data_IF_514064214336
#
_entry.id   IF_514064214336
#
_cell.length_a   1.000
_cell.length_b   1.000
_cell.length_c   1.000
_cell.angle_alpha   90.00
_cell.angle_beta   90.00
_cell.angle_gamma   90.00
#
_symmetry.space_group_name_H-M   'P 1'
#
loop_
_entity.id
_entity.type
_entity.pdbx_description
1 polymer ?
#
# COMPACT_ATOMS: atom_id res chain seq x y z
N UNK A 1 -39.81 15.18 36.95
CA UNK A 1 -39.77 14.13 35.81
C UNK A 1 -38.24 15.11 35.07
N UNK A 2 -37.00 15.26 35.70
CA UNK A 2 -36.21 15.55 34.76
C UNK A 2 -34.55 14.45 34.38
N UNK A 3 -35.46 14.38 33.07
CA UNK A 3 -34.31 13.40 32.38
C UNK A 3 -33.02 13.44 31.89
N UNK A 4 -32.13 13.16 32.42
CA UNK A 4 -30.77 12.84 31.75
C UNK A 4 -29.94 14.22 30.75
N UNK A 5 -29.14 14.85 31.83
CA UNK A 5 -28.19 15.38 31.17
C UNK A 5 -26.68 15.45 31.16
N UNK A 6 -26.43 13.99 30.51
CA UNK A 6 -24.88 13.41 30.59
C UNK A 6 -24.32 12.68 29.51
N UNK A 7 -25.25 12.65 28.15
CA UNK A 7 -24.70 12.63 26.81
C UNK A 7 -24.16 13.71 26.00
N UNK A 8 -23.72 14.62 26.13
CA UNK A 8 -24.08 15.19 25.17
C UNK A 8 -21.67 16.00 25.25
N UNK A 9 -21.09 15.31 26.07
CA UNK A 9 -19.84 15.73 26.46
C UNK A 9 -18.52 15.25 24.95
N UNK A 10 -19.35 14.16 24.35
CA UNK A 10 -18.59 12.90 23.78
C UNK A 10 -18.71 13.85 22.05
N UNK A 11 -19.84 14.67 21.80
CA UNK A 11 -20.22 15.30 20.47
C UNK A 11 -18.96 16.68 20.30
N UNK A 12 -18.47 17.22 21.17
CA UNK A 12 -17.62 18.17 20.96
C UNK A 12 -16.36 18.12 20.37
N UNK A 13 -16.01 16.88 20.56
CA UNK A 13 -14.15 16.76 20.73
C UNK A 13 -14.09 15.97 19.22
N UNK A 14 -15.12 15.79 18.29
CA UNK A 14 -14.71 15.10 17.00
C UNK A 14 -14.89 15.98 15.55
N UNK A 15 -15.07 17.73 15.83
CA UNK A 15 -14.43 18.02 14.93
C UNK A 15 -13.21 19.02 14.41
N UNK A 16 -12.53 17.76 14.47
CA UNK A 16 -11.21 18.06 13.25
C UNK A 16 -11.84 17.92 12.10
N UNK A 17 -11.70 19.36 11.56
CA UNK A 17 -12.06 19.59 10.15
C UNK A 17 -11.18 18.63 9.29
N UNK A 18 -11.96 17.69 8.78
CA UNK A 18 -11.22 16.62 7.63
C UNK A 18 -10.73 17.18 6.88
N UNK A 19 -9.31 17.12 6.53
CA UNK A 19 -8.79 18.19 5.28
C UNK A 19 -8.73 16.91 3.83
N UNK A 20 -9.30 17.25 2.90
CA UNK A 20 -9.30 16.55 1.72
C UNK A 20 -7.92 16.08 1.37
N UNK A 21 -7.48 15.06 0.50
CA UNK A 21 -6.36 14.89 0.31
C UNK A 21 -5.71 15.57 -0.95
N UNK A 22 -6.79 16.36 -1.62
CA UNK A 22 -5.91 17.38 -2.29
C UNK A 22 -5.57 18.30 -1.88
N UNK A 23 -5.84 18.90 -0.78
CA UNK A 23 -5.28 20.18 0.28
C UNK A 23 -4.18 19.24 0.89
N UNK A 24 -3.80 17.74 0.60
CA UNK A 24 -2.99 17.27 1.62
C UNK A 24 -1.59 17.13 0.57
N UNK A 25 -1.73 16.45 -0.37
CA UNK A 25 -1.35 16.38 -1.46
C UNK A 25 -0.01 15.28 -1.31
N UNK A 26 1.09 15.50 -2.59
CA UNK A 26 2.08 14.07 -2.01
C UNK A 26 3.54 14.82 -2.49
N UNK A 27 4.60 14.11 -1.65
CA UNK A 27 6.30 14.43 -2.11
C UNK A 27 6.92 14.23 -3.04
N UNK A 28 7.16 15.19 -3.66
CA UNK A 28 7.99 15.19 -5.06
C UNK A 28 9.47 15.85 -4.54
N UNK A 29 9.84 15.23 -3.79
CA UNK A 29 11.37 15.29 -3.75
C UNK A 29 12.15 16.95 -3.72
N UNK A 30 11.49 18.06 -3.93
CA UNK A 30 12.07 19.50 -4.41
C UNK A 30 12.03 20.62 -3.64
N UNK A 31 10.47 20.62 -2.76
CA UNK A 31 10.34 21.26 -1.85
C UNK A 31 9.87 20.67 -0.39
N UNK A 32 10.17 20.70 0.09
CA UNK A 32 10.21 20.44 1.72
C UNK A 32 8.45 21.18 2.23
N UNK A 33 8.00 21.55 1.70
CA UNK A 33 6.78 21.90 2.36
C UNK A 33 6.20 20.95 1.80
N UNK A 34 5.19 20.12 3.24
CA UNK A 34 4.10 19.75 3.41
C UNK A 34 3.04 20.50 2.36
N UNK A 35 1.51 19.99 2.47
CA UNK A 35 0.34 20.77 1.93
C UNK A 35 0.51 22.26 3.14
N UNK A 36 0.71 23.29 2.54
CA UNK A 36 0.59 24.14 3.09
C UNK A 36 1.71 24.94 4.43
N UNK A 37 2.93 24.07 3.98
CA UNK A 37 3.50 24.30 5.17
C UNK A 37 3.85 23.18 6.10
N UNK A 38 2.91 22.79 6.17
CA UNK A 38 2.69 21.62 7.52
C UNK A 38 3.59 20.30 7.53
N UNK A 39 4.12 20.42 8.55
CA UNK A 39 4.97 18.86 8.78
C UNK A 39 3.83 17.57 8.28
N UNK A 40 3.91 16.95 7.47
CA UNK A 40 2.92 15.97 7.34
C UNK A 40 2.89 14.09 8.80
N UNK A 41 3.96 14.58 9.39
CA UNK A 41 4.36 13.51 10.04
C UNK A 41 4.12 14.42 11.82
N UNK A 42 3.50 15.57 11.46
CA UNK A 42 3.02 16.38 12.63
C UNK A 42 1.65 16.39 11.85
N UNK A 43 0.88 15.45 12.56
CA UNK A 43 -1.20 15.50 12.14
C UNK A 43 -1.87 16.89 12.86
N UNK A 44 -1.16 17.09 14.49
CA UNK A 44 -2.20 18.08 14.97
C UNK A 44 -3.16 17.26 15.56
N UNK A 45 -3.87 15.98 15.01
CA UNK A 45 -5.10 15.73 15.06
C UNK A 45 -5.60 15.69 13.89
N UNK A 46 -5.06 16.28 12.77
CA UNK A 46 -6.02 16.77 11.66
C UNK A 46 -5.94 15.54 10.82
N UNK A 47 -5.07 14.61 10.41
CA UNK A 47 -5.17 13.18 9.97
C UNK A 47 -4.05 12.24 10.74
N UNK A 48 -4.57 11.14 10.23
CA UNK A 48 -4.25 9.48 10.22
C UNK A 48 -2.29 9.53 9.87
N UNK A 49 -1.30 9.50 10.82
CA UNK A 49 -0.57 9.31 10.12
C UNK A 49 0.12 7.01 9.80
N UNK A 50 -0.05 6.35 9.26
CA UNK A 50 0.30 5.14 9.48
C UNK A 50 1.94 4.79 8.74
N UNK A 51 2.36 3.56 9.04
CA UNK A 51 3.35 3.31 8.07
C UNK A 51 3.00 2.32 7.08
N UNK A 52 3.59 2.35 6.41
CA UNK A 52 2.96 1.80 4.83
C UNK A 52 3.44 -0.26 5.41
N UNK A 53 4.49 -0.38 5.92
CA UNK A 53 4.51 -1.65 6.12
C UNK A 53 3.32 -2.76 6.86
N UNK A 54 2.68 -2.01 7.68
CA UNK A 54 1.67 -1.62 8.37
C UNK A 54 0.09 -2.17 7.76
N UNK A 55 0.61 -2.26 6.32
CA UNK A 55 -0.96 -1.98 5.27
C UNK A 55 -0.69 -3.31 4.27
N UNK A 56 -1.97 -3.43 4.06
CA UNK A 56 -2.43 -4.08 2.69
C UNK A 56 -2.42 -3.29 1.20
N UNK A 57 -2.45 -3.75 -0.02
CA UNK A 57 -2.52 -3.09 -0.90
C UNK A 57 -3.03 -4.26 -1.98
N UNK A 58 -3.76 -3.45 -2.65
CA UNK A 58 -4.28 -4.46 -4.11
C UNK A 58 -4.15 -3.41 -4.99
N UNK A 59 -3.94 -4.04 -5.83
CA UNK A 59 -3.72 -3.01 -7.55
C UNK A 59 -4.83 -3.17 -8.30
N UNK A 60 -5.79 -2.41 -8.99
CA UNK A 60 -6.88 -2.55 -9.36
C UNK A 60 -6.91 -1.67 -10.90
N UNK A 61 -6.41 -2.19 -11.79
CA UNK A 61 -6.61 -1.64 -13.26
C UNK A 61 -7.89 -1.29 -13.73
N UNK A 62 -8.28 -0.24 -14.37
CA UNK A 62 -9.62 0.31 -14.60
C UNK A 62 -9.37 0.24 -16.36
N UNK A 63 -11.12 0.02 -17.02
CA UNK A 63 -10.50 0.60 -18.53
C UNK A 63 -10.60 1.77 -19.11
N UNK A 64 -10.30 1.70 -19.99
CA UNK A 64 -10.36 3.56 -21.01
C UNK A 64 -11.92 3.98 -20.87
N UNK A 65 -12.03 4.68 -20.33
CA UNK A 65 -13.49 5.22 -19.88
C UNK A 65 -14.63 4.58 -18.95
N UNK A 66 -13.90 4.07 -18.11
CA UNK A 66 -14.02 3.81 -16.56
C UNK A 66 -13.76 4.92 -15.69
N UNK A 67 -14.76 4.77 -15.00
CA UNK A 67 -14.48 5.73 -13.66
C UNK A 67 -13.60 5.40 -12.36
N UNK A 68 -12.51 5.84 -12.03
CA UNK A 68 -11.39 5.16 -11.19
C UNK A 68 -12.25 4.89 -9.67
N UNK A 69 -13.66 5.15 -9.46
CA UNK A 69 -13.52 5.34 -8.02
C UNK A 69 -14.20 3.92 -8.58
N UNK A 70 -15.14 3.61 -9.39
CA UNK A 70 -16.24 1.74 -9.61
C UNK A 70 -15.33 0.87 -9.41
N UNK A 71 -13.84 1.48 -9.24
CA UNK A 71 -12.51 0.12 -9.25
C UNK A 71 -12.30 -0.19 -7.78
N UNK A 72 -12.61 0.38 -6.83
CA UNK A 72 -12.07 0.89 -5.19
C UNK A 72 -12.54 -0.23 -4.70
N UNK A 73 -11.72 -1.38 -4.05
CA UNK A 73 -12.34 -2.22 -3.55
C UNK A 73 -13.37 -1.61 -1.80
N UNK A 74 -14.35 -2.04 -1.90
CA UNK A 74 -15.38 -1.58 -1.49
C UNK A 74 -15.95 -2.45 0.13
N UNK A 75 -15.36 -4.10 0.04
CA UNK A 75 -16.21 -5.07 -0.22
C UNK A 75 -15.45 -5.51 1.57
N UNK A 76 -16.22 -5.69 2.62
CA UNK A 76 -16.19 -5.46 4.11
C UNK A 76 -15.36 -7.25 4.56
N UNK A 77 -16.39 -8.21 3.91
CA UNK A 77 -15.75 -9.54 4.05
C UNK A 77 -15.21 -10.07 3.34
N UNK A 78 -13.98 -10.92 4.01
CA UNK A 78 -13.41 -12.14 3.66
C UNK A 78 -13.20 -13.31 3.67
N UNK A 79 -13.23 -14.65 3.07
CA UNK A 79 -13.82 -15.66 3.23
C UNK A 79 -12.59 -16.61 2.56
N UNK A 80 -11.45 -16.12 2.32
CA UNK A 80 -10.70 -17.00 1.55
C UNK A 80 -10.44 -18.66 1.83
N UNK A 81 -9.73 -19.30 1.35
CA UNK A 81 -9.23 -20.42 1.63
C UNK A 81 -8.14 -21.20 1.06
N UNK A 82 -6.90 -21.58 1.82
CA UNK A 82 -5.99 -21.80 1.24
C UNK A 82 -5.86 -22.58 0.14
N UNK A 83 -6.91 -23.05 -0.80
CA UNK A 83 -7.48 -23.86 -1.81
C UNK A 83 -7.35 -22.43 -2.92
N UNK A 84 -8.75 -21.83 -2.44
CA UNK A 84 -9.22 -20.66 -3.46
C UNK A 84 -7.62 -19.84 -3.29
N UNK A 85 -6.79 -19.61 -2.67
CA UNK A 85 -5.82 -18.38 -2.57
C UNK A 85 -4.73 -19.48 -4.17
N UNK A 86 -4.28 -20.83 -3.67
CA UNK A 86 -3.76 -21.57 -4.42
C UNK A 86 -3.96 -21.65 -6.02
N UNK A 87 -5.54 -21.74 -5.83
CA UNK A 87 -6.33 -21.79 -7.36
C UNK A 87 -6.22 -20.07 -7.97
N UNK A 88 -5.93 -19.20 -7.15
CA UNK A 88 -5.85 -18.26 -7.91
C UNK A 88 -4.66 -17.71 -8.78
N UNK A 89 -3.39 -18.45 -7.80
CA UNK A 89 -2.20 -17.93 -7.84
C UNK A 89 -2.05 -18.45 -9.34
N UNK A 90 -2.20 -19.92 -9.64
CA UNK A 90 -2.29 -20.75 -10.47
C UNK A 90 -3.20 -20.61 -11.57
N UNK A 91 -4.08 -19.63 -12.14
CA UNK A 91 -4.88 -19.25 -12.37
C UNK A 91 -5.27 -17.13 -12.98
N UNK A 92 -4.02 -17.14 -12.87
CA UNK A 92 -4.03 -15.25 -12.99
C UNK A 92 -5.09 -14.69 -14.25
N UNK A 93 -5.15 -15.52 -15.17
CA UNK A 93 -6.12 -15.66 -16.02
C UNK A 93 -7.64 -15.76 -16.00
N UNK A 94 -8.14 -15.59 -15.01
CA UNK A 94 -9.41 -16.00 -14.32
C UNK A 94 -10.39 -16.87 -15.06
N UNK A 95 -9.82 -18.15 -15.89
CA UNK A 95 -10.54 -18.67 -17.10
C UNK A 95 -11.49 -19.38 -15.72
N UNK A 96 -12.56 -18.93 -16.17
CA UNK A 96 -14.16 -19.81 -15.72
C UNK A 96 -14.31 -18.85 -13.95
N UNK A 97 -13.70 -17.45 -13.83
CA UNK A 97 -14.28 -16.40 -13.22
C UNK A 97 -14.79 -16.95 -12.04
N UNK A 98 -13.64 -17.58 -11.36
CA UNK A 98 -13.98 -18.20 -9.69
C UNK A 98 -12.46 -17.64 -8.79
N UNK A 99 -11.76 -16.72 -9.31
CA UNK A 99 -10.44 -16.48 -8.55
C UNK A 99 -11.06 -14.96 -7.22
N UNK A 100 -10.60 -15.17 -6.36
CA UNK A 100 -10.29 -14.27 -5.15
C UNK A 100 -9.82 -13.24 -5.22
N UNK A 101 -10.41 -12.12 -4.50
CA UNK A 101 -8.99 -11.10 -4.13
C UNK A 101 -7.71 -11.24 -3.11
N UNK A 102 -6.86 -11.40 -4.06
CA UNK A 102 -5.43 -11.58 -3.45
C UNK A 102 -5.04 -10.35 -2.63
N UNK A 103 -4.01 -10.37 -1.80
CA UNK A 103 -3.80 -9.25 -1.42
C UNK A 103 -1.28 -9.12 -0.96
N UNK A 104 -0.95 -8.09 -1.38
CA UNK A 104 -0.10 -7.94 -1.19
C UNK A 104 0.38 -6.92 -0.02
N UNK A 105 1.23 -7.11 0.95
CA UNK A 105 1.99 -6.18 2.13
C UNK A 105 2.29 -4.49 1.44
N UNK A 106 2.04 -3.87 1.93
CA UNK A 106 2.10 -2.95 0.77
C UNK A 106 3.82 -2.35 1.21
N UNK A 107 4.86 -3.12 0.55
CA UNK A 107 5.79 -3.20 0.49
C UNK A 107 6.36 -2.64 -0.45
N UNK A 108 8.41 -2.93 -0.75
CA UNK A 108 8.55 -2.72 -2.02
C UNK A 108 8.78 -3.68 -3.14
N UNK A 109 8.67 -5.08 -2.55
CA UNK A 109 8.02 -6.18 -3.81
C UNK A 109 6.74 -6.14 -4.24
N UNK A 110 6.31 -5.35 -3.34
CA UNK A 110 4.81 -4.89 -3.98
C UNK A 110 4.69 -3.97 -5.27
N UNK A 111 5.49 -3.20 -4.99
CA UNK A 111 5.76 -2.00 -6.39
C UNK A 111 6.63 -2.55 -7.17
N UNK A 112 7.17 -3.47 -6.71
CA UNK A 112 8.20 -4.14 -7.94
C UNK A 112 7.55 -4.63 -8.46
N UNK A 113 6.68 -6.03 -8.32
CA UNK A 113 5.42 -6.68 -8.61
C UNK A 113 4.38 -5.33 -9.61
N UNK A 114 3.91 -4.80 -9.54
CA UNK A 114 3.47 -3.45 -9.78
C UNK A 114 4.03 -2.98 -11.11
N UNK A 115 5.25 -3.27 -11.10
CA UNK A 115 6.24 -2.25 -11.97
C UNK A 115 6.34 -0.83 -12.03
N UNK A 116 5.67 -0.35 -10.54
CA UNK A 116 6.00 1.18 -10.11
C UNK A 116 7.54 1.26 -10.08
N UNK A 117 8.27 0.37 -9.63
CA UNK A 117 9.99 0.43 -9.72
C UNK A 117 10.41 -0.62 -10.18
N UNK A 118 11.88 -0.70 -10.84
CA UNK A 118 12.19 -1.20 -11.59
C UNK A 118 11.74 -3.35 -10.88
N UNK A 119 11.64 -4.23 -11.56
CA UNK A 119 11.63 -5.55 -11.27
C UNK A 119 13.43 -6.04 -10.75
N UNK A 120 14.20 -5.70 -11.20
CA UNK A 120 15.52 -5.99 -10.25
C UNK A 120 15.62 -3.85 -9.86
N UNK A 121 16.34 -3.93 -8.44
CA UNK A 121 17.05 -2.91 -8.19
C UNK A 121 18.48 -2.48 -7.96
N UNK A 122 19.19 -4.36 -8.21
CA UNK A 122 20.73 -4.24 -8.27
C UNK A 122 21.28 -5.52 -7.84
N UNK A 123 22.18 -5.84 -7.93
CA UNK A 123 22.94 -7.33 -8.01
C UNK A 123 22.53 -8.06 -6.40
N UNK A 124 22.20 -7.07 -5.08
CA UNK A 124 22.33 -7.45 -3.55
C UNK A 124 20.60 -7.86 -3.46
N UNK A 125 20.01 -7.76 -4.75
CA UNK A 125 18.42 -8.00 -4.50
C UNK A 125 17.78 -8.59 -5.20
N UNK A 126 17.11 -9.55 -4.49
CA UNK A 126 15.71 -10.59 -5.28
C UNK A 126 15.20 -10.11 -6.50
N UNK A 127 15.20 -10.66 -8.06
CA UNK A 127 14.54 -9.41 -8.76
C UNK A 127 12.77 -10.12 -8.47
N UNK A 128 11.76 -9.28 -8.85
CA UNK A 128 10.83 -9.71 -9.18
C UNK A 128 10.09 -9.68 -10.27
N UNK A 129 9.48 -10.51 -10.76
CA UNK A 129 8.30 -10.73 -11.93
C UNK A 129 7.56 -9.56 -11.60
N UNK A 130 7.76 -9.20 -12.69
CA UNK A 130 6.35 -8.27 -13.12
C UNK A 130 4.72 -8.35 -13.40
N UNK A 131 4.26 -8.02 -12.78
CA UNK A 131 2.96 -8.57 -13.35
C UNK A 131 2.04 -7.45 -14.34
N UNK A 132 2.14 -8.48 -15.66
CA UNK A 132 2.09 -7.85 -16.84
C UNK A 132 1.00 -6.68 -17.15
N UNK A 133 -0.27 -7.62 -16.55
CA UNK A 133 -1.65 -6.86 -16.80
C UNK A 133 -2.04 -5.57 -16.20
N UNK A 134 -0.92 -5.06 -14.95
CA UNK A 134 -1.05 -3.82 -14.22
C UNK A 134 -0.35 -3.06 -15.10
N UNK A 135 -1.72 -1.74 -15.40
CA UNK A 135 -1.68 -0.35 -15.91
C UNK A 135 -1.35 0.74 -15.49
N UNK A 136 -0.22 1.41 -15.13
CA UNK A 136 0.42 2.29 -14.73
C UNK A 136 -0.57 3.58 -14.32
N UNK A 137 -0.99 3.60 -15.82
CA UNK A 137 -1.63 5.04 -15.79
C UNK A 137 -3.07 4.86 -15.63
N UNK A 138 -3.44 3.65 -15.34
CA UNK A 138 -5.04 3.79 -14.95
C UNK A 138 -5.33 2.44 -13.91
N UNK A 139 -4.57 2.68 -12.46
CA UNK A 139 -4.37 1.98 -11.61
C UNK A 139 -4.95 2.46 -10.25
N UNK A 140 -6.52 1.90 -9.55
CA UNK A 140 -6.56 2.82 -8.32
C UNK A 140 -5.62 1.44 -7.12
N UNK A 141 -5.06 2.21 -6.14
CA UNK A 141 -4.72 1.56 -4.84
C UNK A 141 -5.38 1.41 -3.90
N UNK A 142 -6.22 0.01 -3.53
CA UNK A 142 -6.91 -0.08 -2.41
C UNK A 142 -6.27 -0.47 -1.17
N UNK A 143 -5.89 -0.22 -0.34
CA UNK A 143 -5.12 -0.04 0.80
C UNK A 143 -5.87 -0.22 2.06
N UNK A 144 -5.89 -1.71 2.42
CA UNK A 144 -6.10 -1.54 4.02
C UNK A 144 -5.27 -1.45 5.09
N UNK A 145 -5.83 -0.15 5.33
CA UNK A 145 -5.19 0.15 6.74
C UNK A 145 -4.80 -0.41 7.97
N UNK A 146 -3.70 -0.07 8.78
CA UNK A 146 -3.51 -0.57 9.87
C UNK A 146 -4.71 -1.51 11.08
N UNK A 147 -5.24 -0.69 11.10
CA UNK A 147 -6.96 -0.63 11.91
C UNK A 147 -7.76 -1.83 11.09
N UNK A 148 -7.64 -1.98 9.92
CA UNK A 148 -8.24 -3.12 9.33
C UNK A 148 -7.42 -4.63 9.58
N UNK A 149 -6.03 -4.18 8.97
CA UNK A 149 -5.21 -5.43 9.07
C UNK A 149 -5.28 -6.32 9.97
N UNK A 150 -5.42 -5.48 11.43
CA UNK A 150 -5.22 -5.98 13.31
C UNK A 150 -6.88 -7.09 12.97
N UNK A 151 -7.44 -6.77 12.38
CA UNK A 151 -9.14 -7.69 12.13
C UNK A 151 -8.72 -9.40 10.92
N UNK A 152 -8.35 -9.10 10.37
CA UNK A 152 -8.14 -9.90 9.58
C UNK A 152 -6.50 -11.24 9.74
N UNK A 153 -7.19 -12.38 9.30
CA UNK A 153 -6.38 -13.60 9.07
C UNK A 153 -5.88 -13.58 8.02
N UNK A 154 -4.35 -14.10 7.68
CA UNK A 154 -3.43 -13.97 6.53
C UNK A 154 -4.06 -15.42 6.43
N UNK A 155 -4.34 -15.95 5.07
CA UNK A 155 -4.73 -16.90 4.26
C UNK A 155 -3.57 -17.72 3.19
N UNK A 156 -2.38 -18.77 3.59
CA UNK A 156 -1.82 -18.40 2.92
C UNK A 156 -2.04 -19.96 1.56
N UNK A 157 -1.38 -20.09 0.18
CA UNK A 157 -2.14 -21.33 -0.23
C UNK A 157 -1.73 -22.58 0.31
N UNK A 158 -2.65 -23.29 -0.14
CA UNK A 158 -2.76 -24.67 0.13
C UNK A 158 -0.70 -24.63 -0.36
N UNK A 159 -0.20 -26.24 -0.10
CA UNK A 159 0.59 -26.66 -0.60
C UNK A 159 0.74 -27.36 -2.17
N UNK A 160 1.30 -27.14 -3.06
CA UNK A 160 1.66 -27.59 -4.26
C UNK A 160 1.18 -29.10 -4.35
N UNK A 161 0.36 -29.40 -5.24
CA UNK A 161 0.24 -30.68 -5.18
C UNK A 161 1.26 -31.34 -6.49
N UNK A 162 1.42 -32.68 -6.29
CA UNK A 162 2.55 -33.64 -7.18
C UNK A 162 1.87 -32.92 -8.64
N UNK A 163 2.14 -32.32 -9.45
CA UNK A 163 1.82 -31.99 -10.84
C UNK A 163 1.69 -30.36 -11.06
N UNK A 164 1.21 -29.92 -10.17
CA UNK A 164 1.61 -28.31 -10.58
C UNK A 164 2.36 -27.48 -10.21
N UNK A 165 2.95 -26.27 -11.36
CA UNK A 165 3.61 -25.76 -11.32
C UNK A 165 4.31 -25.04 -9.97
N UNK A 166 5.27 -25.34 -9.21
CA UNK A 166 5.68 -24.87 -8.20
C UNK A 166 5.80 -23.29 -7.99
N UNK A 167 6.38 -23.05 -9.65
CA UNK A 167 6.90 -21.56 -9.66
C UNK A 167 5.96 -20.87 -9.62
N UNK A 168 4.72 -20.40 -9.62
CA UNK A 168 3.54 -19.39 -9.38
C UNK A 168 3.44 -19.22 -7.83
N UNK A 169 3.44 -20.38 -6.75
CA UNK A 169 3.36 -20.23 -5.11
C UNK A 169 4.63 -19.89 -5.29
N UNK A 170 5.91 -20.15 -5.81
CA UNK A 170 6.93 -19.51 -5.59
C UNK A 170 7.00 -18.12 -5.04
N UNK A 171 6.55 -17.59 -6.34
CA UNK A 171 6.72 -15.92 -6.78
C UNK A 171 6.24 -15.48 -6.02
N UNK A 172 4.26 -15.83 -6.15
CA UNK A 172 3.41 -15.35 -5.20
C UNK A 172 4.22 -15.47 -3.29
N UNK A 173 4.85 -16.51 -2.94
CA UNK A 173 5.53 -16.25 -1.77
C UNK A 173 6.32 -15.07 -1.63
N UNK A 174 7.20 -15.18 -2.53
CA UNK A 174 8.35 -14.11 -2.85
C UNK A 174 7.94 -12.35 -2.36
N UNK A 175 6.67 -12.07 -3.07
CA UNK A 175 6.36 -11.27 -3.06
C UNK A 175 5.53 -10.69 -1.77
N UNK A 176 4.81 -12.04 -1.53
CA UNK A 176 3.84 -11.79 -0.13
C UNK A 176 2.23 -11.77 -0.54
N UNK A 177 2.38 -12.45 -1.69
CA UNK A 177 0.74 -12.59 -2.66
C UNK A 177 -0.10 -13.31 -1.12
N UNK A 178 -1.36 -12.82 -0.80
CA UNK A 178 -1.64 -13.64 0.07
C UNK A 178 -3.60 -13.59 0.16
N UNK A 179 -4.34 -14.69 0.51
CA UNK A 179 -5.53 -14.28 0.59
C UNK A 179 -6.06 -13.73 1.92
N UNK A 180 -7.02 -13.10 2.42
CA UNK A 180 -7.58 -12.92 3.69
C UNK A 180 -8.96 -12.96 4.25
N UNK A 181 -9.13 -13.39 5.54
CA UNK A 181 -10.14 -13.84 6.36
C UNK A 181 -10.71 -12.60 7.62
N UNK A 182 -12.08 -12.69 7.49
CA UNK A 182 -12.39 -11.76 8.67
C UNK A 182 -13.17 -10.87 7.80
N UNK A 183 -13.44 -9.63 9.03
CA UNK A 183 -14.62 -8.22 8.71
C UNK A 183 -13.75 -6.90 9.34
N UNK A 184 -13.76 -6.58 7.74
CA UNK A 184 -13.59 -4.95 8.57
C UNK A 184 -14.67 -4.01 8.18
N UNK A 185 -14.21 -2.73 8.60
CA UNK A 185 -15.01 -1.55 8.26
C UNK A 185 -14.79 -1.16 7.01
N UNK A 186 -16.08 0.30 6.41
CA UNK A 186 -15.55 1.16 5.43
C UNK A 186 -14.14 1.95 5.90
N UNK A 187 -14.16 2.54 7.73
CA UNK A 187 -12.92 3.27 7.75
C UNK A 187 -11.75 2.26 7.53
N UNK A 188 -11.44 1.14 7.70
CA UNK A 188 -9.87 0.67 7.39
C UNK A 188 -9.46 0.71 6.33
N UNK A 189 -10.39 1.13 5.17
CA UNK A 189 -9.83 1.59 3.62
C UNK A 189 -9.81 3.03 3.65
N UNK A 190 -8.17 2.84 2.74
CA UNK A 190 -7.93 4.51 1.99
C UNK A 190 -8.06 3.65 0.92
N UNK A 191 -7.67 4.48 -0.28
CA UNK A 191 -7.56 4.81 -1.86
C UNK A 191 -6.63 5.92 -2.03
N UNK A 192 -5.73 5.71 -3.20
CA UNK A 192 -4.65 6.11 -3.88
C UNK A 192 -4.74 6.03 -5.29
N UNK A 193 -3.87 6.60 -6.60
CA UNK A 193 -3.69 6.46 -7.62
C UNK A 193 -2.17 5.51 -7.80
N UNK A 194 -2.12 4.73 -8.55
CA UNK A 194 -0.54 4.10 -8.68
C UNK A 194 0.53 5.03 -9.58
N UNK A 195 -0.34 6.41 -9.80
CA UNK A 195 0.52 7.38 -10.21
C UNK A 195 1.72 8.70 -9.07
N UNK A 196 0.52 8.52 -8.77
CA UNK A 196 0.87 9.13 -7.20
C UNK A 196 1.72 8.40 -6.28
N UNK A 197 1.57 7.03 -5.91
CA UNK A 197 2.48 6.19 -5.58
C UNK A 197 3.81 5.78 -6.69
N UNK A 198 3.93 5.99 -7.66
CA UNK A 198 5.06 6.09 -8.51
C UNK A 198 6.11 7.32 -8.37
N UNK A 199 5.02 9.05 -8.76
CA UNK A 199 6.12 9.95 -8.13
C UNK A 199 7.27 9.71 -6.79
N UNK A 200 6.34 9.16 -5.89
CA UNK A 200 7.41 9.33 -4.62
C UNK A 200 8.31 7.99 -4.68
N UNK A 201 7.80 6.65 -5.21
CA UNK A 201 8.33 5.45 -4.96
C UNK A 201 10.04 5.97 -5.97
N UNK A 202 9.67 6.75 -7.21
CA UNK A 202 10.93 7.26 -7.58
C UNK A 202 11.62 7.88 -6.75
N UNK A 203 11.12 9.05 -6.66
CA UNK A 203 11.90 10.03 -5.67
C UNK A 203 12.48 9.64 -4.54
N UNK A 204 12.21 8.11 -3.90
CA UNK A 204 12.30 7.51 -2.79
C UNK A 204 14.23 6.80 -3.49
N UNK A 205 13.62 5.90 -4.86
CA UNK A 205 14.66 4.96 -5.26
C UNK A 205 15.68 6.01 -5.86
N UNK A 206 15.52 7.23 -6.28
CA UNK A 206 16.35 8.61 -6.95
C UNK A 206 17.70 8.81 -5.49
N UNK A 207 16.62 8.98 -4.38
CA UNK A 207 17.16 9.56 -2.85
C UNK A 207 18.20 8.42 -2.30
N UNK A 208 17.76 7.53 -2.72
CA UNK A 208 18.95 5.82 -2.33
C UNK A 208 19.74 5.61 -2.80
N UNK A 209 19.77 5.94 -4.60
CA UNK A 209 20.64 5.81 -5.39
C UNK A 209 22.05 6.76 -4.87
N UNK A 210 21.27 8.17 -4.87
CA UNK A 210 22.31 9.03 -4.93
C UNK A 210 22.80 8.93 -3.37
N UNK A 211 22.37 8.41 -2.16
CA UNK A 211 23.06 8.34 -0.57
C UNK A 211 23.99 7.11 -1.17
N UNK A 212 23.60 6.09 -1.61
CA UNK A 212 24.31 4.82 -2.50
C UNK A 212 25.96 5.31 -3.18
N UNK A 213 25.85 6.14 -3.70
CA UNK A 213 26.73 6.77 -4.61
C UNK A 213 27.82 7.70 -4.08
N UNK A 214 27.34 8.35 -3.21
CA UNK A 214 27.74 9.52 -2.06
C UNK A 214 28.24 8.65 -0.47
N UNK A 215 27.96 7.53 -0.52
CA UNK A 215 28.10 6.54 1.09
C UNK A 215 27.80 7.69 1.84
N UNK A 216 26.54 7.80 1.88
CA UNK A 216 25.68 8.79 2.95
C UNK A 216 24.54 7.98 3.45
N UNK A 217 23.40 8.31 4.27
CA UNK A 217 22.61 7.97 4.79
C UNK A 217 21.11 8.62 4.01
N UNK A 218 20.40 8.26 3.39
CA UNK A 218 19.53 8.64 2.56
C UNK A 218 18.97 9.75 3.46
N UNK A 219 18.09 10.74 2.52
CA UNK A 219 17.29 11.32 3.13
C UNK A 219 15.70 11.34 2.93
N UNK A 220 15.06 10.77 3.52
CA UNK A 220 13.82 9.83 3.57
C UNK A 220 12.66 10.88 3.80
N UNK A 221 12.92 12.22 4.24
CA UNK A 221 12.34 13.15 4.53
C UNK A 221 10.57 13.41 4.13
N UNK A 222 10.95 12.88 2.64
CA UNK A 222 10.12 13.05 1.70
C UNK A 222 9.37 12.06 0.95
N UNK A 223 9.44 11.04 2.16
CA UNK A 223 8.46 9.80 1.27
C UNK A 223 7.56 8.76 2.22
N UNK A 224 6.12 9.92 1.64
CA UNK A 224 4.78 9.45 2.10
C UNK A 224 3.88 10.18 0.67
N UNK A 225 2.45 9.99 0.93
CA UNK A 225 1.56 9.85 0.12
C UNK A 225 0.31 10.13 1.09
N UNK A 226 -0.65 10.89 0.30
CA UNK A 226 -2.27 10.72 0.86
C UNK A 226 -2.68 9.66 0.28
N UNK A 227 -3.63 8.92 0.92
CA UNK A 227 -4.48 8.21 0.86
C UNK A 227 -6.06 8.76 1.38
N UNK A 228 -7.06 8.96 0.40
CA UNK A 228 -8.45 9.04 0.36
C UNK A 228 -9.19 8.03 1.36
N UNK A 229 -9.88 7.96 2.47
CA UNK A 229 -10.64 7.19 3.08
C UNK A 229 -11.75 6.64 2.45
N UNK A 230 -11.98 5.92 2.70
CA UNK A 230 -13.66 5.45 2.34
C UNK A 230 -14.76 6.08 3.02
N UNK A 231 -14.92 6.74 3.96
CA UNK A 231 -15.56 7.80 4.51
C UNK A 231 -15.28 9.00 3.81
N UNK A 232 -15.94 9.89 3.19
CA UNK A 232 -15.84 11.09 2.50
C UNK A 232 -14.96 12.22 3.28
N UNK A 233 -13.93 12.87 2.49
CA UNK A 233 -13.34 13.93 3.53
C UNK A 233 -11.78 13.52 4.50
N UNK A 234 -11.63 12.44 4.39
CA UNK A 234 -10.92 11.92 5.81
C UNK A 234 -9.81 11.49 5.19
N UNK A 235 -8.34 12.25 5.38
CA UNK A 235 -7.04 12.00 4.44
C UNK A 235 -6.13 11.25 5.80
N UNK A 236 -5.23 10.05 5.05
CA UNK A 236 -4.42 9.22 5.69
C UNK A 236 -3.44 9.54 5.03
N UNK A 237 -1.86 9.95 5.65
CA UNK A 237 -1.28 9.87 5.51
C UNK A 237 -0.23 8.59 5.75
N UNK A 238 0.50 7.85 4.19
CA UNK A 238 0.94 6.37 4.13
C UNK A 238 2.45 6.88 4.26
N UNK A 239 4.00 6.81 5.25
CA UNK A 239 4.45 6.99 5.75
C UNK A 239 5.19 5.52 4.95
N UNK A 240 6.38 6.16 3.67
CA UNK A 240 7.60 4.93 3.58
C UNK A 240 8.82 5.22 3.62
N UNK A 241 9.34 5.68 4.93
CA UNK A 241 10.66 5.98 5.70
C UNK A 241 10.94 4.66 6.21
N UNK A 242 10.40 3.81 6.64
CA UNK A 242 10.33 2.92 7.52
C UNK A 242 10.13 1.31 6.52
N UNK A 243 10.58 1.70 5.11
CA UNK A 243 9.96 0.33 4.11
C UNK A 243 11.39 -0.20 3.78
N UNK A 244 10.75 -1.35 4.41
CA UNK A 244 11.64 -2.57 5.15
C UNK A 244 12.43 -3.14 4.08
N UNK A 245 12.28 -3.49 2.66
CA UNK A 245 13.11 -3.80 1.79
C UNK A 245 13.92 -3.75 0.94
N UNK A 246 14.04 -2.24 0.36
CA UNK A 246 15.44 -2.35 -0.35
C UNK A 246 16.18 -0.42 0.04
N UNK A 247 16.87 -0.88 1.20
CA UNK A 247 17.72 -0.14 1.54
C UNK A 247 19.31 -0.19 0.64
N UNK A 248 19.33 0.37 0.03
CA UNK A 248 20.59 0.28 -0.92
C UNK A 248 21.98 0.69 0.10
N UNK A 249 22.54 -0.35 0.62
CA UNK A 249 23.19 -0.58 2.09
C UNK A 249 24.58 -0.07 1.55
N UNK A 250 25.00 1.27 1.65
CA UNK A 250 26.29 1.64 1.55
C UNK A 250 27.88 0.21 2.12
N UNK A 251 28.34 0.27 0.96
CA UNK A 251 29.24 -1.37 1.42
C UNK A 251 29.81 -0.40 2.50
N UNK A 252 30.21 -1.37 3.88
CA UNK A 252 31.54 -0.22 5.03
C UNK A 252 32.33 0.15 3.79
N UNK A 253 32.86 1.57 4.99
CA UNK A 253 33.86 1.84 3.85
C UNK A 253 34.99 1.32 4.31
N UNK A 254 36.04 0.47 3.52
CA UNK A 254 36.84 -0.55 3.12
C UNK A 254 37.74 0.13 4.15
N UNK A 255 38.15 -0.52 5.55
CA UNK A 255 39.01 -0.21 6.79
C UNK A 255 40.36 -0.63 5.89
N UNK A 256 40.85 1.11 5.75
CA UNK A 256 42.31 1.43 5.15
C UNK A 256 43.23 0.29 5.92
#
# INVERSE_FOLDING_TARGET
MHFQWTIVAAALFKAVAAIPCSEIGWSTGKMGDGPAGLDPFDPQGRWEVVRAKDCWVRFQSYQPGQNPIDVRVTKTEFKATPEQVRGTINNYGNQGNTNIMLWLPLATKSFQYAKVVPGSLGPDFEAVDTQSSIDKDRTILSIILPSGKRKLEEVRPASADQGESSINLQRAEAVGITGLKGTISPDDWAYTTIVEAQLVMQSVAWEQKEAYLNRRQPNLKNAWITAEKADRNECVVIDFRDFVDFIMRPRPAAAS
#
